data_IF_168200133539
#
_entry.id   IF_168200133539
#
_cell.length_a   1.000
_cell.length_b   1.000
_cell.length_c   1.000
_cell.angle_alpha   90.00
_cell.angle_beta   90.00
_cell.angle_gamma   90.00
#
_symmetry.space_group_name_H-M   'P 1'
#
loop_
_entity.id
_entity.type
_entity.pdbx_description
1 polymer ?
#
# COMPACT_ATOMS: atom_id res chain seq x y z
N UNK A 1 -45.84 -11.10 13.69
CA UNK A 1 -45.01 -12.37 13.75
C UNK A 1 -44.35 -12.49 14.70
N UNK A 2 -44.56 -13.76 15.69
CA UNK A 2 -44.37 -13.81 16.86
C UNK A 2 -42.72 -14.35 16.26
N UNK A 3 -41.39 -13.67 16.72
CA UNK A 3 -40.14 -14.39 17.37
C UNK A 3 -40.23 -15.85 17.39
N UNK A 4 -39.42 -16.51 17.08
CA UNK A 4 -38.86 -17.88 17.32
C UNK A 4 -37.85 -18.39 18.46
N UNK A 5 -38.91 -19.01 19.18
CA UNK A 5 -38.40 -19.57 21.00
C UNK A 5 -37.71 -20.24 21.09
N UNK A 6 -36.38 -20.64 22.09
CA UNK A 6 -36.21 -21.56 22.23
C UNK A 6 -36.79 -22.70 22.82
N UNK A 7 -36.72 -24.34 22.59
CA UNK A 7 -37.26 -25.41 22.49
C UNK A 7 -37.16 -26.10 24.11
N UNK A 8 -36.07 -25.58 24.65
CA UNK A 8 -35.49 -26.27 25.83
C UNK A 8 -36.01 -25.00 27.17
N UNK A 9 -35.87 -23.85 26.76
CA UNK A 9 -35.91 -22.58 28.08
C UNK A 9 -37.51 -21.93 27.51
N UNK A 10 -38.05 -22.02 26.20
CA UNK A 10 -39.26 -21.30 25.70
C UNK A 10 -38.93 -19.59 25.74
N UNK A 11 -37.87 -19.13 25.62
CA UNK A 11 -37.58 -17.71 25.59
C UNK A 11 -37.79 -17.44 24.62
N UNK A 12 -37.55 -16.24 23.62
CA UNK A 12 -37.65 -15.54 22.42
C UNK A 12 -36.38 -15.23 21.88
N UNK A 13 -36.06 -15.47 20.66
CA UNK A 13 -34.41 -15.14 20.38
C UNK A 13 -34.94 -13.83 19.56
N UNK A 14 -34.43 -12.31 20.57
CA UNK A 14 -34.29 -10.97 20.62
C UNK A 14 -32.89 -10.48 21.16
N UNK A 15 -32.56 -9.35 20.92
CA UNK A 15 -31.52 -8.81 22.26
C UNK A 15 -31.99 -9.04 23.09
N UNK A 16 -31.70 -9.80 24.72
CA UNK A 16 -31.58 -9.66 25.55
C UNK A 16 -31.01 -8.70 26.38
N UNK A 17 -31.78 -7.13 26.85
CA UNK A 17 -31.14 -5.89 27.03
C UNK A 17 -30.10 -5.87 28.11
N UNK A 18 -29.20 -5.91 28.10
CA UNK A 18 -28.20 -6.37 28.77
C UNK A 18 -26.56 -6.82 27.93
N UNK A 19 -26.54 -6.53 26.98
CA UNK A 19 -25.42 -6.96 26.22
C UNK A 19 -23.93 -6.98 27.73
N UNK A 20 -23.05 -7.74 27.64
CA UNK A 20 -22.08 -8.01 28.72
C UNK A 20 -21.41 -6.32 28.47
N UNK A 21 -20.72 -6.09 29.53
CA UNK A 21 -20.84 -4.53 29.66
C UNK A 21 -18.78 -4.96 29.52
N UNK A 22 -18.35 -5.29 28.07
CA UNK A 22 -17.16 -5.66 27.52
C UNK A 22 -15.73 -4.72 27.97
N UNK A 23 -16.11 -3.54 29.09
CA UNK A 23 -15.08 -2.89 30.09
C UNK A 23 -16.00 -2.73 31.12
N UNK A 24 -14.73 -2.38 31.92
CA UNK A 24 -15.27 -2.11 33.92
C UNK A 24 -15.99 -1.36 33.86
N UNK A 25 -17.23 -1.26 34.93
CA UNK A 25 -17.54 0.43 34.97
C UNK A 25 -16.97 1.18 35.60
N UNK A 26 -16.58 2.72 34.82
CA UNK A 26 -15.45 3.86 35.00
C UNK A 26 -14.57 3.87 33.68
N UNK A 27 -14.66 3.06 32.75
CA UNK A 27 -13.62 3.49 31.62
C UNK A 27 -14.13 4.19 30.96
N UNK A 28 -15.52 4.77 31.21
CA UNK A 28 -16.20 6.11 30.26
C UNK A 28 -15.38 7.55 30.27
N UNK A 29 -14.36 7.48 31.51
CA UNK A 29 -13.61 8.53 31.47
C UNK A 29 -12.15 8.21 30.43
N UNK A 30 -12.16 7.16 29.73
CA UNK A 30 -11.02 6.86 28.62
C UNK A 30 -11.08 7.68 27.40
N UNK A 31 -11.98 8.71 27.62
CA UNK A 31 -11.86 9.22 25.93
C UNK A 31 -10.73 10.27 25.53
N UNK A 32 -9.84 10.11 25.16
CA UNK A 32 -8.64 10.72 24.87
C UNK A 32 -8.97 11.61 24.26
N UNK A 33 -8.76 12.72 25.63
CA UNK A 33 -8.69 14.31 25.43
C UNK A 33 -7.68 14.52 24.39
N UNK A 34 -6.96 14.54 23.73
CA UNK A 34 -6.08 14.65 22.49
C UNK A 34 -6.87 15.72 22.14
N UNK A 35 -6.83 16.65 22.11
CA UNK A 35 -7.47 18.03 21.43
C UNK A 35 -6.77 19.32 20.93
N UNK A 36 -5.18 19.20 21.72
CA UNK A 36 -4.56 20.08 22.05
C UNK A 36 -3.03 19.65 21.64
N UNK A 37 -2.46 19.58 19.92
CA UNK A 37 -1.15 19.19 19.55
C UNK A 37 -0.56 19.87 19.68
N UNK A 38 -0.86 21.24 20.27
CA UNK A 38 0.19 22.52 20.13
C UNK A 38 1.30 22.38 20.85
N UNK A 39 1.75 21.69 22.08
CA UNK A 39 2.49 21.20 23.06
C UNK A 39 3.91 20.14 22.10
N UNK A 40 3.45 19.73 20.57
CA UNK A 40 4.37 18.88 20.05
C UNK A 40 5.40 19.87 19.16
N UNK A 41 6.26 20.25 19.50
CA UNK A 41 7.08 21.46 18.47
C UNK A 41 7.85 19.98 16.86
N UNK A 42 7.14 19.88 16.42
CA UNK A 42 7.49 19.26 14.54
C UNK A 42 8.28 19.98 13.89
N UNK A 43 8.67 21.38 14.19
CA UNK A 43 8.84 22.30 13.24
C UNK A 43 10.93 22.13 13.87
N UNK A 44 11.11 21.26 15.02
CA UNK A 44 12.47 20.98 15.07
C UNK A 44 12.88 19.10 14.75
N UNK A 45 12.26 18.86 13.52
CA UNK A 45 12.46 17.38 13.25
C UNK A 45 13.53 17.50 12.36
N UNK A 46 14.57 16.41 11.78
CA UNK A 46 15.74 16.68 11.16
C UNK A 46 15.39 16.44 9.83
N UNK A 47 14.40 16.29 9.03
CA UNK A 47 14.00 16.54 7.59
C UNK A 47 14.60 17.70 7.09
N UNK A 48 14.94 18.74 7.56
CA UNK A 48 15.33 19.96 6.69
C UNK A 48 16.60 20.28 6.68
N UNK A 49 17.50 18.98 7.58
CA UNK A 49 18.71 18.37 7.23
C UNK A 49 18.92 18.37 5.58
N UNK A 50 20.50 18.72 5.39
CA UNK A 50 21.44 18.55 3.68
C UNK A 50 21.14 16.98 3.50
N UNK A 51 21.16 15.82 4.62
CA UNK A 51 21.05 14.71 4.21
C UNK A 51 19.57 14.36 3.31
N UNK A 52 18.68 14.53 4.67
CA UNK A 52 17.52 14.85 3.84
C UNK A 52 17.01 15.23 2.29
N UNK A 53 17.25 16.17 2.36
CA UNK A 53 17.08 17.23 0.94
C UNK A 53 17.64 15.97 -0.39
N UNK A 54 19.10 15.81 0.11
CA UNK A 54 19.94 14.93 -0.73
C UNK A 54 19.06 13.60 -1.42
N UNK A 55 18.57 12.73 -0.24
CA UNK A 55 17.75 11.69 -0.47
C UNK A 55 16.50 11.83 -0.89
N UNK A 56 15.72 13.23 -0.80
CA UNK A 56 14.54 13.47 -0.92
C UNK A 56 14.40 13.77 -2.92
N UNK A 57 16.04 14.45 -3.08
CA UNK A 57 15.63 14.92 -4.37
C UNK A 57 16.12 13.63 -5.59
N UNK A 58 16.77 12.80 -5.06
CA UNK A 58 17.29 11.35 -5.96
C UNK A 58 16.27 10.41 -5.72
N UNK A 59 15.21 10.72 -4.64
CA UNK A 59 13.73 9.47 -4.14
C UNK A 59 13.19 10.10 -4.72
N UNK A 60 13.09 11.55 -5.24
CA UNK A 60 11.58 11.87 -6.25
C UNK A 60 12.41 11.50 -7.90
N UNK A 61 13.43 12.00 -8.25
CA UNK A 61 13.87 11.51 -9.21
C UNK A 61 13.57 9.90 -9.91
N UNK A 62 14.21 9.31 -8.60
CA UNK A 62 13.93 7.79 -8.88
C UNK A 62 12.59 7.11 -9.01
N UNK A 63 11.35 7.80 -7.86
CA UNK A 63 9.91 7.65 -7.92
C UNK A 63 9.37 7.70 -9.06
N UNK A 64 10.27 9.05 -9.79
CA UNK A 64 9.39 9.47 -11.09
C UNK A 64 9.54 8.52 -12.31
N UNK A 65 10.93 8.03 -12.53
CA UNK A 65 11.42 7.17 -13.40
C UNK A 65 10.56 5.98 -13.31
N UNK A 66 10.58 5.30 -12.14
CA UNK A 66 9.56 4.10 -11.76
C UNK A 66 8.32 4.16 -11.97
N UNK A 67 7.45 4.69 -11.17
CA UNK A 67 6.30 4.97 -11.12
C UNK A 67 5.44 5.90 -12.21
N UNK A 68 6.16 6.45 -12.79
CA UNK A 68 5.50 7.54 -13.87
C UNK A 68 5.39 9.03 -13.19
N UNK A 69 5.54 10.13 -13.82
CA UNK A 69 5.73 11.93 -13.68
C UNK A 69 4.16 11.99 -12.89
N UNK A 70 3.59 11.82 -13.83
CA UNK A 70 1.74 12.01 -13.17
C UNK A 70 1.12 11.68 -12.21
N UNK A 71 1.71 10.13 -12.18
CA UNK A 71 1.54 9.39 -10.72
C UNK A 71 1.95 9.94 -9.51
N UNK A 72 3.17 10.72 -9.66
CA UNK A 72 4.20 11.32 -8.53
C UNK A 72 3.59 12.51 -8.36
N UNK A 73 3.38 13.45 -9.25
CA UNK A 73 2.15 14.35 -9.29
C UNK A 73 1.08 14.64 -8.72
N UNK A 74 -0.08 13.80 -9.28
CA UNK A 74 -1.21 13.21 -8.14
C UNK A 74 -1.24 13.06 -7.14
N UNK A 75 0.02 11.75 -6.48
CA UNK A 75 0.77 11.46 -5.38
C UNK A 75 1.04 12.72 -4.25
N UNK A 76 1.65 13.60 -4.39
CA UNK A 76 1.91 15.11 -4.56
C UNK A 76 1.24 15.68 -3.88
N UNK A 77 -0.26 15.91 -5.01
CA UNK A 77 -1.13 16.82 -4.37
C UNK A 77 -1.62 16.39 -3.85
N UNK A 78 -2.26 15.28 -3.87
CA UNK A 78 -3.43 14.40 -3.25
C UNK A 78 -2.45 13.98 -1.47
N UNK A 79 -1.54 13.89 -1.53
CA UNK A 79 -0.71 13.55 -0.48
C UNK A 79 0.01 14.76 0.33
N UNK A 80 -0.22 16.30 -0.37
CA UNK A 80 0.08 17.87 -0.17
C UNK A 80 -0.26 17.95 1.50
N UNK A 81 -1.17 17.33 2.51
CA UNK A 81 -1.62 18.13 3.67
C UNK A 81 -0.69 17.49 4.85
N UNK A 82 -1.29 18.18 5.82
CA UNK A 82 -0.33 17.73 6.84
C UNK A 82 0.08 16.52 7.48
N UNK A 83 -1.26 15.77 7.67
CA UNK A 83 -1.35 14.84 8.35
C UNK A 83 -0.01 13.70 7.00
N UNK A 84 -0.64 13.60 5.50
CA UNK A 84 -0.10 12.71 4.71
C UNK A 84 1.85 13.05 4.10
N UNK A 85 1.65 14.68 4.73
CA UNK A 85 3.00 15.00 3.71
C UNK A 85 4.53 14.15 4.74
N UNK A 86 4.27 13.92 5.75
CA UNK A 86 5.45 13.00 6.61
C UNK A 86 5.76 11.75 5.96
N UNK A 87 4.79 10.97 5.79
CA UNK A 87 4.41 9.73 4.57
C UNK A 87 4.89 9.79 3.57
N UNK A 88 4.82 11.28 2.62
CA UNK A 88 5.40 10.93 1.09
C UNK A 88 6.62 11.43 1.02
N UNK A 89 7.24 12.15 2.52
CA UNK A 89 8.51 12.08 2.14
C UNK A 89 9.39 11.24 2.81
N UNK A 90 9.00 10.55 3.74
CA UNK A 90 9.50 9.39 4.61
C UNK A 90 9.49 8.36 3.30
N UNK A 91 8.82 8.01 2.35
CA UNK A 91 8.37 7.22 1.44
C UNK A 91 9.42 7.37 0.34
N UNK A 92 9.45 8.57 -0.07
CA UNK A 92 10.34 9.09 -1.13
C UNK A 92 11.78 9.50 -0.44
N UNK A 93 12.07 9.13 0.91
CA UNK A 93 13.62 9.12 0.96
C UNK A 93 14.04 7.40 1.13
N UNK A 94 12.95 7.10 1.81
CA UNK A 94 13.66 5.84 2.60
C UNK A 94 13.32 4.62 1.11
N UNK A 95 12.31 4.36 0.93
CA UNK A 95 12.59 3.58 -0.85
C UNK A 95 13.03 4.30 -1.72
N UNK A 96 12.91 5.54 -2.37
CA UNK A 96 13.10 5.34 -3.65
C UNK A 96 14.77 6.11 -3.19
N UNK A 97 14.91 7.06 -2.29
CA UNK A 97 16.08 8.05 -2.29
C UNK A 97 17.36 6.64 -1.42
N UNK A 98 17.16 6.03 -0.94
CA UNK A 98 18.26 4.64 -0.27
C UNK A 98 18.33 3.54 -1.31
N UNK A 99 17.08 2.69 -1.35
CA UNK A 99 16.99 1.20 -1.61
C UNK A 99 17.18 1.09 -3.41
N UNK A 100 16.56 2.19 -3.50
CA UNK A 100 16.22 2.21 -5.27
C UNK A 100 17.11 2.58 -6.15
N UNK A 101 18.01 3.42 -5.70
CA UNK A 101 19.30 4.04 -5.67
C UNK A 101 20.63 3.40 -5.76
N UNK A 102 20.70 2.39 -4.87
CA UNK A 102 21.71 1.55 -4.83
C UNK A 102 21.97 0.51 -5.61
N UNK A 103 23.50 0.60 -5.99
CA UNK A 103 23.53 -0.61 -7.02
C UNK A 103 23.81 -2.65 -6.52
N UNK A 104 24.05 -3.22 -7.33
CA UNK A 104 24.16 -4.41 -7.28
C UNK A 104 22.98 -4.98 -7.61
N UNK A 105 21.38 -4.84 -7.47
CA UNK A 105 20.08 -5.19 -8.02
C UNK A 105 20.05 -4.05 -9.73
N UNK A 106 19.44 -4.80 -10.21
CA UNK A 106 19.06 -3.69 -11.80
C UNK A 106 17.88 -3.39 -11.18
N UNK A 107 16.82 -2.26 -11.56
CA UNK A 107 15.77 -1.76 -11.12
C UNK A 107 14.41 -2.72 -11.97
N UNK A 108 14.75 -3.39 -13.08
CA UNK A 108 14.11 -4.63 -13.47
C UNK A 108 14.19 -5.65 -12.23
N UNK A 109 15.25 -6.23 -11.75
CA UNK A 109 15.49 -7.09 -10.73
C UNK A 109 14.37 -6.55 -9.41
N UNK A 110 14.73 -5.41 -9.17
CA UNK A 110 13.89 -4.53 -8.00
C UNK A 110 12.53 -5.12 -8.30
N UNK A 111 11.96 -4.03 -9.22
CA UNK A 111 10.21 -4.64 -9.81
C UNK A 111 9.72 -5.92 -9.66
N UNK A 112 10.53 -7.15 -10.16
CA UNK A 112 9.79 -8.28 -10.07
C UNK A 112 10.20 -8.63 -8.45
N UNK A 113 11.36 -8.45 -7.35
CA UNK A 113 10.93 -8.57 -6.28
C UNK A 113 9.60 -7.84 -5.28
N UNK A 114 9.51 -6.49 -5.61
CA UNK A 114 8.77 -6.14 -5.43
C UNK A 114 7.45 -6.59 -5.22
N UNK A 115 7.16 -7.02 -7.06
CA UNK A 115 5.87 -7.56 -7.38
C UNK A 115 5.04 -8.90 -6.86
N UNK A 116 6.04 -9.98 -6.75
CA UNK A 116 6.16 -10.83 -5.41
C UNK A 116 6.08 -10.46 -3.51
N UNK A 117 6.78 -9.48 -2.93
CA UNK A 117 6.48 -9.30 -1.74
C UNK A 117 4.62 -8.15 -1.38
N UNK A 118 4.44 -7.70 -2.79
CA UNK A 118 3.51 -6.88 -2.72
C UNK A 118 2.21 -8.28 -3.29
N UNK A 119 2.61 -9.70 -3.54
CA UNK A 119 1.64 -10.37 -3.67
C UNK A 119 1.74 -11.28 -2.42
N UNK A 120 2.70 -11.21 -1.59
CA UNK A 120 2.58 -12.25 -0.57
C UNK A 120 1.68 -11.08 0.80
N UNK A 121 2.36 -10.30 0.83
CA UNK A 121 1.37 -9.45 1.39
C UNK A 121 -0.07 -8.70 1.30
N UNK A 122 -0.45 -8.93 0.04
CA UNK A 122 -1.98 -9.16 -0.18
C UNK A 122 -2.41 -7.45 -0.51
N UNK A 123 -1.54 -6.85 -0.83
CA UNK A 123 -1.22 -5.52 -1.51
C UNK A 123 -1.78 -4.84 -2.86
N UNK A 124 -3.15 -5.07 -3.54
CA UNK A 124 -3.67 -4.84 -4.33
C UNK A 124 -3.69 -4.39 -5.46
N UNK A 125 -3.54 -2.83 -4.60
CA UNK A 125 -3.60 -1.33 -5.24
C UNK A 125 -2.12 -1.10 -5.60
N UNK A 126 -1.27 -1.42 -4.68
CA UNK A 126 0.15 -0.73 -5.06
C UNK A 126 0.50 -2.30 -6.19
N UNK A 127 0.32 -3.29 -6.55
CA UNK A 127 0.80 -4.19 -6.86
C UNK A 127 0.81 -3.45 -8.13
N UNK A 128 -0.78 -2.68 -8.53
CA UNK A 128 -0.85 -2.61 -10.18
C UNK A 128 -0.13 -1.24 -10.10
N UNK A 129 0.11 -0.76 -9.12
CA UNK A 129 1.36 0.97 -9.67
C UNK A 129 2.31 -0.21 -10.04
N UNK A 130 2.80 -1.06 -8.81
CA UNK A 130 4.05 -1.62 -9.33
C UNK A 130 4.44 -2.83 -10.65
N UNK A 131 3.08 -3.22 -11.18
CA UNK A 131 3.12 -3.65 -12.52
C UNK A 131 3.58 -2.79 -13.73
N UNK A 132 2.90 -1.18 -13.73
CA UNK A 132 3.21 -0.48 -14.46
C UNK A 132 4.97 0.03 -14.40
N UNK A 133 5.13 0.28 -13.54
CA UNK A 133 6.68 0.84 -13.14
C UNK A 133 7.51 -0.92 -13.39
N UNK A 134 6.84 -2.31 -13.28
CA UNK A 134 7.77 -3.04 -13.55
C UNK A 134 7.76 -3.13 -15.37
N UNK A 135 6.71 -2.49 -16.08
CA UNK A 135 7.02 -2.83 -17.39
C UNK A 135 8.42 -1.58 -17.72
N UNK A 136 7.93 -0.19 -17.29
CA UNK A 136 8.63 1.10 -17.61
C UNK A 136 10.31 0.45 -17.33
N UNK A 137 10.40 0.04 -16.47
CA UNK A 137 12.13 -0.53 -15.85
C UNK A 137 12.78 -1.80 -16.77
N UNK A 138 11.99 -2.06 -17.49
CA UNK A 138 11.86 -3.28 -19.05
C UNK A 138 11.60 -4.66 -18.82
N UNK A 139 11.11 -4.91 -17.77
CA UNK A 139 10.46 -5.82 -17.50
C UNK A 139 9.22 -6.28 -18.70
N UNK A 140 9.51 -7.82 -19.33
CA UNK A 140 8.59 -8.40 -20.27
C UNK A 140 7.26 -8.64 -18.96
N UNK A 141 6.04 -8.83 -19.79
CA UNK A 141 5.13 -9.64 -19.46
C UNK A 141 5.16 -11.13 -19.21
N UNK A 142 6.19 -11.84 -20.05
CA UNK A 142 6.54 -13.24 -19.42
C UNK A 142 7.19 -13.30 -17.95
N UNK A 143 8.40 -12.21 -18.10
CA UNK A 143 8.86 -12.24 -16.71
C UNK A 143 8.08 -11.82 -15.59
N UNK A 144 7.19 -10.86 -15.57
CA UNK A 144 6.19 -10.48 -14.62
C UNK A 144 5.13 -11.76 -14.48
N UNK A 145 4.92 -12.67 -15.25
CA UNK A 145 3.97 -13.76 -15.28
C UNK A 145 4.44 -14.52 -14.36
N UNK A 146 5.95 -15.11 -14.64
CA UNK A 146 6.69 -16.22 -13.65
C UNK A 146 7.00 -15.55 -13.03
N UNK A 147 6.94 -14.36 -12.38
CA UNK A 147 7.43 -13.55 -10.97
C UNK A 147 6.38 -14.59 -10.30
N UNK A 148 5.23 -14.00 -10.75
CA UNK A 148 3.86 -14.00 -9.85
C UNK A 148 3.01 -15.48 -9.73
N UNK A 149 3.56 -16.66 -11.19
CA UNK A 149 3.46 -17.70 -10.80
C UNK A 149 4.42 -18.39 -9.09
N UNK A 150 5.73 -17.92 -9.39
CA UNK A 150 6.45 -18.34 -8.73
C UNK A 150 5.84 -17.73 -6.99
N UNK A 151 5.05 -16.50 -6.86
CA UNK A 151 4.52 -16.17 -5.50
C UNK A 151 3.37 -16.94 -5.61
N UNK A 152 2.55 -17.30 -6.39
CA UNK A 152 1.57 -18.26 -5.96
C UNK A 152 1.65 -19.41 -5.54
N UNK A 153 3.26 -20.33 -5.80
CA UNK A 153 3.46 -21.48 -5.43
C UNK A 153 3.73 -21.36 -3.64
N UNK A 154 4.60 -20.25 -3.20
CA UNK A 154 4.80 -20.07 -1.65
C UNK A 154 3.35 -19.55 -0.93
N UNK A 155 2.60 -18.21 -1.35
CA UNK A 155 1.83 -17.60 -1.07
C UNK A 155 0.36 -17.88 -0.72
N UNK A 156 0.23 -19.16 -1.74
CA UNK A 156 -0.87 -19.69 -2.13
C UNK A 156 -1.60 -18.86 -3.16
N UNK A 157 -2.86 -20.76 -3.79
CA UNK A 157 -3.57 -19.91 -5.01
C UNK A 157 -4.36 -18.91 -5.11
N UNK A 158 -5.31 -18.60 -3.76
CA UNK A 158 -5.88 -17.15 -3.77
C UNK A 158 -5.14 -15.98 -4.23
N UNK A 159 -4.30 -15.84 -3.22
CA UNK A 159 -2.77 -14.76 -3.63
C UNK A 159 -2.83 -14.21 -5.49
N UNK A 160 -2.64 -15.46 -5.17
CA UNK A 160 -2.12 -15.82 -7.04
C UNK A 160 -3.08 -15.42 -7.57
N UNK A 161 -4.09 -15.90 -7.77
CA UNK A 161 -5.24 -15.88 -8.47
C UNK A 161 -5.49 -13.96 -8.39
N UNK A 162 -5.86 -13.14 -7.52
CA UNK A 162 -5.33 -11.96 -7.22
C UNK A 162 -4.54 -10.98 -7.97
N UNK A 163 -3.57 -11.36 -7.87
CA UNK A 163 -2.14 -10.94 -8.56
C UNK A 163 -2.20 -10.86 -10.04
N UNK A 164 -2.80 -11.68 -10.38
CA UNK A 164 -3.02 -12.49 -12.05
C UNK A 164 -4.12 -11.35 -12.34
N UNK A 165 -5.41 -11.13 -11.87
CA UNK A 165 -6.26 -10.27 -12.39
C UNK A 165 -6.04 -8.82 -12.26
N UNK A 166 -5.08 -8.53 -10.93
CA UNK A 166 -4.70 -7.10 -11.17
C UNK A 166 -3.88 -7.20 -12.00
N UNK A 167 -2.70 -7.58 -12.32
CA UNK A 167 -1.78 -7.62 -13.94
C UNK A 167 -2.34 -7.81 -14.49
N UNK A 168 -3.09 -8.37 -15.12
CA UNK A 168 -3.73 -8.73 -16.72
C UNK A 168 -4.40 -7.13 -16.87
N UNK A 169 -5.49 -6.66 -16.10
CA UNK A 169 -6.15 -5.29 -16.06
C UNK A 169 -5.29 -4.37 -15.82
N UNK A 170 -4.18 -4.25 -15.75
CA UNK A 170 -2.98 -3.18 -16.06
C UNK A 170 -2.12 -3.66 -17.14
N UNK A 171 -2.18 -4.48 -17.45
CA UNK A 171 -0.97 -4.82 -19.04
C UNK A 171 -2.27 -4.15 -19.86
N UNK A 172 -3.54 -4.52 -19.66
CA UNK A 172 -4.67 -4.30 -20.90
C UNK A 172 -4.81 -2.71 -20.97
N UNK A 173 -4.75 -1.94 -19.91
CA UNK A 173 -5.06 -0.79 -19.44
C UNK A 173 -3.67 0.24 -20.03
N UNK A 174 -2.69 -0.84 -20.09
CA UNK A 174 -1.24 0.28 -20.58
C UNK A 174 -1.15 -0.52 -22.34
N UNK A 175 -1.61 -1.38 -22.40
CA UNK A 175 -1.57 -1.42 -24.28
C UNK A 175 -2.50 -0.83 -24.46
N UNK A 176 -3.96 -0.38 -24.40
CA UNK A 176 -5.13 0.13 -24.33
C UNK A 176 -4.35 2.29 -24.80
N UNK A 177 -3.45 1.78 -23.90
CA UNK A 177 -3.12 3.63 -23.96
C UNK A 177 -1.54 3.16 -25.11
N UNK A 178 -1.65 2.51 -25.80
CA UNK A 178 0.23 2.04 -26.57
C UNK A 178 1.34 2.09 -25.43
N UNK A 179 1.15 2.05 -24.21
CA UNK A 179 2.37 1.88 -23.33
C UNK A 179 3.05 0.46 -23.20
N UNK A 180 2.58 -0.20 -24.06
CA UNK A 180 3.21 -1.72 -24.22
C UNK A 180 2.12 -2.45 -25.38
N UNK A 181 3.32 -3.78 -26.03
CA UNK A 181 2.33 -4.71 -26.94
C UNK A 181 2.44 -5.80 -26.32
N UNK A 182 1.34 -6.07 -26.06
CA UNK A 182 1.45 -7.81 -25.28
C UNK A 182 1.47 -8.53 -26.28
N UNK A 183 2.00 -10.11 -26.08
CA UNK A 183 2.57 -10.79 -26.73
C UNK A 183 1.18 -11.88 -27.12
#
# INVERSE_FOLDING_TARGET
MALPRDPQTGEAYGPKSGAPQLYPKGTEQFRPTNTDDSSVNIAKNNMDTSVHQTLYEQGLEMRKKVVGEDYVANALEKGSGHFMRPLQQFATESAWGTIWTRPGLSHRDRSLLNLVMLTAMSKWTELGTHVRGAVRNGCSEVEIREALLQASAYCGLPSGMEAFRVADRVLNEMQEKGELVRG
#
